data_IF_208439573393
#
_entry.id   IF_208439573393
#
_cell.length_a   1.000
_cell.length_b   1.000
_cell.length_c   1.000
_cell.angle_alpha   90.00
_cell.angle_beta   90.00
_cell.angle_gamma   90.00
#
_symmetry.space_group_name_H-M   'P 1'
#
loop_
_entity.id
_entity.type
_entity.pdbx_description
1 polymer ?
#
# COMPACT_ATOMS: atom_id res chain seq x y z
N UNK A 1 23.49 31.02 -9.67
CA UNK A 1 22.47 29.39 -9.79
C UNK A 1 22.38 29.34 -11.14
N UNK A 2 23.08 28.09 -11.25
CA UNK A 2 22.68 27.66 -12.25
C UNK A 2 21.33 26.62 -12.79
N UNK A 3 21.00 26.89 -14.29
CA UNK A 3 19.10 26.09 -14.11
C UNK A 3 18.99 24.92 -14.20
N UNK A 4 18.01 24.31 -13.34
CA UNK A 4 17.52 23.04 -13.16
C UNK A 4 18.55 21.47 -13.82
N UNK A 5 19.64 21.30 -13.48
CA UNK A 5 20.11 19.94 -13.90
C UNK A 5 18.95 18.52 -13.12
N UNK A 6 17.87 18.49 -14.21
CA UNK A 6 16.64 17.36 -13.93
C UNK A 6 17.82 16.76 -12.81
N UNK A 7 17.31 15.86 -11.95
CA UNK A 7 17.89 15.02 -11.18
C UNK A 7 17.31 13.65 -11.61
N UNK A 8 18.62 13.34 -12.84
CA UNK A 8 18.35 12.02 -13.77
C UNK A 8 18.41 10.96 -12.77
N UNK A 9 17.24 10.66 -12.41
CA UNK A 9 17.31 9.12 -11.67
C UNK A 9 17.53 7.63 -12.56
N UNK A 10 18.21 6.87 -12.49
CA UNK A 10 18.61 6.04 -14.12
C UNK A 10 17.29 5.52 -13.72
N UNK A 11 17.05 5.37 -15.02
CA UNK A 11 15.44 4.21 -15.25
C UNK A 11 15.87 3.00 -14.88
N UNK A 12 14.62 2.21 -14.91
CA UNK A 12 14.62 0.89 -14.24
C UNK A 12 14.95 -0.10 -15.52
N UNK A 13 16.21 -0.47 -15.51
CA UNK A 13 16.46 -1.80 -16.78
C UNK A 13 15.00 -2.70 -17.27
N UNK A 14 15.15 -2.58 -18.31
CA UNK A 14 13.90 -3.61 -19.14
C UNK A 14 14.08 -4.87 -18.52
N UNK A 15 13.09 -5.48 -18.43
CA UNK A 15 13.31 -6.87 -17.91
C UNK A 15 13.46 -7.72 -19.14
N UNK A 16 14.64 -8.61 -19.22
CA UNK A 16 14.76 -9.14 -19.43
C UNK A 16 14.31 -10.53 -19.43
N UNK A 17 13.81 -11.96 -20.04
CA UNK A 17 13.07 -12.57 -19.85
C UNK A 17 14.03 -13.83 -18.87
N UNK A 18 14.88 -13.87 -18.69
CA UNK A 18 15.91 -14.51 -18.12
C UNK A 18 16.44 -13.56 -16.51
N UNK A 19 16.03 -12.81 -16.28
CA UNK A 19 16.47 -12.33 -15.12
C UNK A 19 15.44 -12.74 -14.03
N UNK A 20 16.48 -13.35 -12.65
CA UNK A 20 16.21 -14.12 -11.67
C UNK A 20 15.27 -12.60 -11.22
N UNK A 21 13.93 -13.48 -10.15
CA UNK A 21 13.48 -12.76 -9.44
C UNK A 21 14.66 -12.25 -8.47
N UNK A 22 15.88 -12.85 -7.67
CA UNK A 22 16.73 -12.78 -6.63
C UNK A 22 17.30 -11.78 -7.56
N UNK A 23 17.94 -11.67 -8.37
CA UNK A 23 18.95 -10.24 -9.04
C UNK A 23 18.02 -9.13 -9.41
N UNK A 24 16.96 -9.07 -9.49
CA UNK A 24 16.23 -8.20 -9.86
C UNK A 24 15.72 -7.01 -8.40
N UNK A 25 15.46 -8.20 -7.15
CA UNK A 25 15.50 -7.32 -5.71
C UNK A 25 16.98 -6.96 -5.90
N UNK A 26 17.72 -7.70 -5.57
CA UNK A 26 19.33 -6.98 -5.59
C UNK A 26 19.77 -5.99 -5.89
N UNK A 27 18.80 -5.84 -7.15
CA UNK A 27 19.61 -4.34 -8.33
C UNK A 27 18.14 -3.07 -7.61
N UNK A 28 17.52 -3.26 -7.28
CA UNK A 28 16.10 -2.17 -6.96
C UNK A 28 17.01 -2.04 -5.48
N UNK A 29 17.05 -3.09 -4.63
CA UNK A 29 18.08 -2.03 -3.28
C UNK A 29 19.28 -1.34 -3.70
N UNK A 30 19.98 -1.82 -4.26
CA UNK A 30 21.40 -1.17 -4.70
C UNK A 30 20.81 0.34 -5.35
N UNK A 31 20.02 0.41 -6.02
CA UNK A 31 19.69 1.85 -6.21
C UNK A 31 19.08 2.64 -4.77
N UNK A 32 18.27 2.15 -4.11
CA UNK A 32 17.89 2.54 -2.86
C UNK A 32 18.96 2.93 -2.37
N UNK A 33 19.33 2.06 -1.95
CA UNK A 33 21.00 2.65 -1.25
C UNK A 33 21.70 3.72 -2.10
N UNK A 34 21.82 3.50 -3.45
CA UNK A 34 22.65 4.64 -3.54
C UNK A 34 21.73 5.81 -4.01
N UNK A 35 20.65 6.24 -4.17
CA UNK A 35 19.59 7.10 -3.80
C UNK A 35 19.95 7.75 -2.02
N UNK A 36 19.71 6.74 -1.27
CA UNK A 36 19.46 7.22 0.14
C UNK A 36 21.13 7.83 0.55
N UNK A 37 22.27 7.19 0.16
CA UNK A 37 23.32 7.75 0.15
C UNK A 37 23.75 9.34 -0.54
N UNK A 38 23.28 9.83 -1.44
CA UNK A 38 23.11 10.90 -2.45
C UNK A 38 21.90 11.66 -1.40
N UNK A 39 20.95 11.10 -0.87
CA UNK A 39 20.30 12.39 -0.31
C UNK A 39 20.88 12.27 1.63
N UNK A 40 21.16 11.81 2.04
CA UNK A 40 22.04 11.73 3.29
C UNK A 40 23.63 12.62 3.13
N UNK A 41 23.99 12.85 2.26
CA UNK A 41 25.45 13.59 1.76
C UNK A 41 24.17 15.21 1.61
N UNK A 42 23.45 15.48 0.79
CA UNK A 42 22.74 16.67 0.49
C UNK A 42 21.53 17.26 1.60
N UNK A 43 21.14 16.34 2.47
CA UNK A 43 20.52 16.86 3.80
C UNK A 43 20.96 16.19 5.09
N UNK A 44 21.94 16.84 5.58
CA UNK A 44 22.36 16.35 6.79
C UNK A 44 21.04 16.45 7.97
N UNK A 45 20.25 16.94 7.98
CA UNK A 45 19.68 16.55 9.20
C UNK A 45 18.68 15.06 9.08
N UNK A 46 18.58 14.49 7.50
CA UNK A 46 17.99 13.40 7.35
C UNK A 46 18.93 12.16 7.32
N UNK A 47 19.99 12.54 7.69
CA UNK A 47 21.30 11.71 7.40
C UNK A 47 21.33 10.43 8.52
N UNK A 48 20.72 10.95 9.84
CA UNK A 48 21.11 9.85 10.13
C UNK A 48 19.77 8.98 10.18
N UNK A 49 18.44 9.39 9.99
CA UNK A 49 17.36 8.85 9.79
C UNK A 49 17.94 8.01 8.63
N UNK A 50 18.07 8.51 7.86
CA UNK A 50 18.26 7.16 6.07
C UNK A 50 19.54 6.31 6.18
N UNK A 51 20.75 6.96 7.28
CA UNK A 51 21.61 5.89 7.77
C UNK A 51 20.80 4.48 8.79
N UNK A 52 20.25 5.01 9.38
CA UNK A 52 19.15 4.38 10.70
C UNK A 52 18.26 3.20 9.61
N UNK A 53 17.77 3.79 8.64
CA UNK A 53 16.36 3.33 7.51
C UNK A 53 17.33 2.28 6.56
N UNK A 54 18.12 2.62 6.12
CA UNK A 54 18.38 2.25 4.97
C UNK A 54 19.87 1.94 4.84
N UNK A 55 20.95 2.60 4.87
CA UNK A 55 22.25 2.08 5.05
C UNK A 55 23.03 1.08 5.87
N UNK A 56 22.74 1.04 7.06
CA UNK A 56 22.82 0.22 7.97
C UNK A 56 22.08 -0.81 7.61
N UNK A 57 21.77 -1.30 7.02
CA UNK A 57 20.53 -2.54 6.40
C UNK A 57 21.59 -3.52 5.36
N UNK A 58 21.28 -4.63 5.45
CA UNK A 58 22.14 -5.47 4.07
C UNK A 58 20.80 -5.56 2.98
N UNK A 59 19.52 -5.38 3.07
CA UNK A 59 18.51 -6.11 2.50
C UNK A 59 17.45 -5.10 2.65
N UNK A 60 16.36 -5.06 1.66
CA UNK A 60 15.17 -4.32 1.23
C UNK A 60 14.28 -5.15 2.66
N UNK A 61 14.28 -6.29 2.42
CA UNK A 61 13.15 -6.92 4.19
C UNK A 61 13.61 -6.23 5.31
N UNK A 62 14.78 -6.02 5.30
CA UNK A 62 15.05 -5.58 7.04
C UNK A 62 14.98 -4.05 6.71
N UNK A 63 15.38 -3.19 6.03
CA UNK A 63 15.00 -1.88 6.05
C UNK A 63 13.34 -2.07 6.13
N UNK A 64 12.46 -2.08 4.72
CA UNK A 64 11.32 -2.15 5.27
C UNK A 64 10.91 -2.36 6.66
N UNK A 65 11.08 -3.38 7.07
CA UNK A 65 10.73 -4.28 8.57
C UNK A 65 10.55 -3.10 9.13
N UNK A 66 12.36 -2.58 9.51
CA UNK A 66 12.53 -1.01 10.41
C UNK A 66 11.63 -0.37 10.04
N UNK A 67 11.42 0.39 8.77
CA UNK A 67 10.95 1.20 8.94
C UNK A 67 9.31 1.30 9.25
N UNK A 68 8.61 0.04 9.38
CA UNK A 68 7.02 -0.38 9.07
C UNK A 68 6.79 -0.11 10.84
N UNK A 69 8.02 -1.06 11.06
CA UNK A 69 7.89 -1.22 12.85
C UNK A 69 7.98 0.62 13.61
N UNK A 70 8.76 1.65 13.02
CA UNK A 70 8.83 2.74 13.30
C UNK A 70 7.94 3.67 13.38
N UNK A 71 7.35 3.24 12.11
CA UNK A 71 5.88 4.05 11.61
C UNK A 71 4.34 3.54 12.26
N UNK A 72 4.64 2.38 12.72
CA UNK A 72 3.11 1.71 13.06
C UNK A 72 3.26 1.80 14.72
N UNK A 73 4.71 2.23 15.30
CA UNK A 73 4.62 1.61 16.70
C UNK A 73 3.35 2.65 17.42
N UNK A 74 3.32 2.19 18.36
CA UNK A 74 2.34 2.58 19.65
C UNK A 74 2.79 2.43 20.96
N UNK A 75 2.41 2.94 21.76
CA UNK A 75 2.65 2.64 23.58
C UNK A 75 2.21 1.40 23.64
N UNK A 76 1.36 0.38 22.80
CA UNK A 76 1.13 -0.80 23.17
C UNK A 76 2.09 -1.95 22.35
N UNK A 77 2.47 -1.17 21.03
CA UNK A 77 3.07 -2.11 20.21
C UNK A 77 4.76 -1.37 20.09
N UNK A 78 5.54 -1.92 20.59
CA UNK A 78 6.71 -1.11 20.06
C UNK A 78 7.41 -1.70 19.21
N UNK A 79 8.20 -0.69 18.56
CA UNK A 79 8.89 -0.63 17.21
C UNK A 79 9.62 -1.81 17.18
N UNK A 80 10.48 -2.33 18.34
CA UNK A 80 10.94 -3.37 18.42
C UNK A 80 10.34 -4.49 17.73
N UNK A 81 9.13 -4.98 18.85
CA UNK A 81 8.24 -5.63 18.48
C UNK A 81 7.59 -6.16 16.74
N UNK A 82 7.34 -5.27 16.56
CA UNK A 82 6.88 -4.85 15.85
C UNK A 82 8.09 -5.31 14.51
N UNK A 83 8.99 -4.73 14.21
CA UNK A 83 10.43 -5.17 13.62
C UNK A 83 10.35 -6.84 13.02
N UNK A 84 10.79 -7.21 14.92
CA UNK A 84 10.78 -8.81 14.46
C UNK A 84 9.71 -9.47 14.12
N UNK A 85 8.33 -8.95 14.11
CA UNK A 85 7.01 -9.53 13.42
C UNK A 85 7.21 -9.54 11.98
N UNK A 86 7.66 -8.58 11.68
CA UNK A 86 7.81 -7.84 10.41
C UNK A 86 8.66 -8.76 9.76
N UNK A 87 9.94 -8.96 10.06
CA UNK A 87 11.25 -9.69 9.77
C UNK A 87 10.56 -11.62 9.80
N UNK A 88 10.55 -11.93 10.98
CA UNK A 88 10.02 -12.98 10.52
C UNK A 88 8.85 -13.67 9.49
N UNK A 89 8.12 -12.70 9.46
CA UNK A 89 6.65 -12.84 8.29
C UNK A 89 7.53 -12.99 6.95
N UNK A 90 8.20 -11.86 6.71
CA UNK A 90 9.24 -11.81 5.51
C UNK A 90 10.25 -13.11 5.30
N UNK A 91 10.51 -13.52 6.26
CA UNK A 91 11.26 -14.91 6.79
C UNK A 91 10.52 -16.06 6.36
N UNK A 92 9.42 -16.10 6.65
CA UNK A 92 8.51 -16.83 6.13
C UNK A 92 7.81 -17.25 5.09
N UNK A 93 7.99 -16.14 4.45
CA UNK A 93 6.99 -15.69 3.04
C UNK A 93 7.79 -15.05 2.19
N UNK A 94 8.97 -15.36 1.83
CA UNK A 94 9.65 -14.71 0.84
C UNK A 94 8.67 -13.98 -0.79
N UNK A 95 7.45 -14.43 -1.23
CA UNK A 95 6.60 -14.21 -1.91
C UNK A 95 5.93 -12.59 -1.51
N UNK A 96 6.17 -12.12 -0.24
CA UNK A 96 5.95 -10.73 -0.14
C UNK A 96 7.47 -9.80 -0.10
N UNK A 97 8.80 -10.83 -0.21
CA UNK A 97 9.35 -9.47 -0.93
C UNK A 97 9.26 -9.11 -2.37
N UNK A 98 8.89 -10.32 -2.93
CA UNK A 98 8.51 -10.14 -4.71
C UNK A 98 7.25 -9.30 -4.89
N UNK A 99 6.48 -9.14 -3.63
CA UNK A 99 5.24 -8.39 -3.95
C UNK A 99 5.49 -6.83 -3.79
N UNK A 100 6.69 -6.29 -2.35
CA UNK A 100 6.85 -5.01 -2.24
C UNK A 100 8.20 -4.56 -3.55
N UNK A 101 8.98 -5.46 -4.13
CA UNK A 101 10.01 -5.38 -4.98
C UNK A 101 8.81 -4.78 -6.35
N UNK A 102 7.87 -5.72 -6.64
CA UNK A 102 6.90 -5.04 -8.00
C UNK A 102 6.06 -3.96 -7.58
N UNK A 103 5.71 -3.77 -6.28
CA UNK A 103 4.76 -2.61 -5.93
C UNK A 103 5.69 -1.31 -5.55
N UNK A 104 6.97 -1.60 -5.34
CA UNK A 104 8.12 -0.29 -5.96
C UNK A 104 8.45 0.57 -6.85
N UNK A 105 8.21 -1.21 -7.85
CA UNK A 105 8.93 -0.80 -9.45
C UNK A 105 7.08 -0.26 -10.09
N UNK A 106 6.17 -0.66 -9.61
CA UNK A 106 4.77 -0.09 -10.17
C UNK A 106 4.60 1.21 -9.96
N UNK A 107 5.02 1.97 -8.83
CA UNK A 107 5.41 3.15 -8.23
C UNK A 107 5.99 4.19 -9.15
N UNK A 108 7.52 3.46 -9.26
CA UNK A 108 8.49 4.22 -10.07
C UNK A 108 8.36 3.94 -11.79
N UNK A 109 7.15 3.42 -12.41
CA UNK A 109 7.35 3.34 -13.53
C UNK A 109 5.71 4.43 -13.70
N UNK A 110 4.51 4.21 -12.84
CA UNK A 110 3.82 5.34 -13.45
C UNK A 110 3.13 6.05 -12.46
N UNK A 111 4.22 6.81 -11.64
CA UNK A 111 3.69 7.43 -11.07
C UNK A 111 4.52 8.73 -11.11
N UNK A 112 4.31 10.06 -11.89
CA UNK A 112 4.99 11.02 -11.72
C UNK A 112 5.94 11.91 -10.95
N UNK A 113 5.31 11.53 -9.81
CA UNK A 113 5.76 11.89 -8.60
C UNK A 113 6.86 11.08 -8.08
N UNK A 114 7.04 9.97 -8.16
CA UNK A 114 7.80 9.12 -7.74
C UNK A 114 9.08 8.97 -8.66
N UNK A 115 9.48 9.83 -8.05
CA UNK A 115 11.45 9.97 -8.87
C UNK A 115 11.84 9.25 -8.46
N UNK A 116 12.02 8.39 -7.36
CA UNK A 116 13.10 7.60 -6.54
C UNK A 116 12.46 6.46 -5.99
N UNK A 117 13.34 5.29 -5.68
CA UNK A 117 12.89 3.81 -5.50
C UNK A 117 12.89 4.29 -3.78
N UNK A 118 13.78 5.24 -3.32
CA UNK A 118 13.78 5.57 -1.81
C UNK A 118 12.86 6.28 -1.34
N UNK A 119 12.61 7.20 -2.22
CA UNK A 119 11.23 8.16 -1.73
C UNK A 119 10.14 7.27 -1.72
N UNK A 120 9.96 6.31 -2.45
CA UNK A 120 8.39 5.46 -2.29
C UNK A 120 8.35 4.79 -1.10
N UNK A 121 9.80 3.86 -0.69
CA UNK A 121 10.00 3.22 0.56
C UNK A 121 9.86 4.07 1.68
N UNK A 122 10.07 5.45 1.80
CA UNK A 122 9.92 6.03 2.66
C UNK A 122 8.77 7.14 3.13
N UNK A 123 8.44 7.14 1.75
CA UNK A 123 7.09 8.67 2.18
C UNK A 123 6.24 8.08 1.30
N UNK A 124 6.07 6.99 0.85
CA UNK A 124 4.23 6.64 -0.04
C UNK A 124 3.93 5.72 0.98
N UNK A 125 2.80 6.31 1.53
CA UNK A 125 1.94 5.70 2.86
C UNK A 125 1.12 4.66 2.08
N UNK A 126 0.47 4.48 0.99
CA UNK A 126 -0.14 3.94 0.56
C UNK A 126 0.84 2.85 -0.05
N UNK A 127 2.21 2.97 -0.51
CA UNK A 127 3.38 1.51 -0.62
C UNK A 127 3.03 1.08 0.28
N UNK A 128 3.43 1.85 1.68
CA UNK A 128 3.73 1.09 3.40
C UNK A 128 2.40 0.49 4.01
N UNK A 129 0.85 0.99 3.40
CA UNK A 129 -0.44 0.84 4.03
C UNK A 129 -0.29 -0.60 3.35
N UNK A 130 0.12 -0.99 1.62
CA UNK A 130 -0.29 -2.47 1.17
C UNK A 130 0.69 -3.20 1.84
N UNK A 131 1.95 -2.93 1.55
CA UNK A 131 3.25 -3.75 2.88
C UNK A 131 2.63 -3.95 4.02
N UNK A 132 2.15 -3.34 5.20
CA UNK A 132 1.79 -3.41 6.30
C UNK A 132 0.31 -4.69 6.40
N UNK A 133 -0.56 -4.13 5.34
CA UNK A 133 -1.72 -5.03 5.13
C UNK A 133 -1.20 -5.99 4.72
N UNK A 134 -0.59 -6.62 3.67
CA UNK A 134 -0.02 -8.12 3.49
C UNK A 134 0.79 -8.85 4.59
N UNK A 135 1.39 -8.49 5.65
CA UNK A 135 1.60 -8.93 6.85
C UNK A 135 0.31 -8.96 8.14
N UNK A 136 -0.23 -8.63 7.95
CA UNK A 136 -1.80 -8.37 8.78
C UNK A 136 -2.65 -9.57 7.98
N UNK A 137 -2.70 -9.32 6.72
CA UNK A 137 -3.09 -10.58 6.29
C UNK A 137 -2.59 -12.29 6.72
N UNK A 138 -1.61 -12.39 6.77
CA UNK A 138 -0.47 -13.45 6.81
C UNK A 138 -0.89 -13.86 8.23
N UNK A 139 -0.57 -12.65 9.41
CA UNK A 139 -0.97 -13.23 10.68
C UNK A 139 -2.63 -13.41 10.86
N UNK A 140 -3.26 -12.82 9.88
CA UNK A 140 -4.92 -13.44 9.84
C UNK A 140 -5.02 -14.62 9.77
N UNK A 141 -4.73 -15.32 8.83
CA UNK A 141 -4.61 -16.65 8.29
C UNK A 141 -3.68 -17.59 8.69
N UNK A 142 -2.95 -17.09 9.59
CA UNK A 142 -1.93 -18.07 11.22
C UNK A 142 -3.19 -17.64 12.32
N UNK A 143 -4.39 -17.52 12.21
CA UNK A 143 -5.30 -17.56 13.41
C UNK A 143 -4.86 -16.67 14.31
N UNK A 144 -4.23 -15.92 14.18
CA UNK A 144 -3.37 -14.33 15.40
C UNK A 144 -4.23 -13.33 14.67
N UNK A 145 -5.81 -13.53 15.08
CA UNK A 145 -6.69 -12.82 14.37
C UNK A 145 -6.49 -11.45 15.52
N UNK A 146 -6.44 -11.37 16.36
CA UNK A 146 -6.01 -10.03 17.66
C UNK A 146 -5.01 -9.02 17.38
N UNK A 147 -4.04 -9.91 17.12
CA UNK A 147 -3.18 -8.59 16.14
C UNK A 147 -3.00 -8.45 14.95
N UNK A 148 -3.74 -9.41 13.87
CA UNK A 148 -4.26 -8.59 12.66
C UNK A 148 -4.67 -7.64 12.81
N UNK A 149 -5.39 -7.18 13.74
CA UNK A 149 -6.39 -6.39 13.59
C UNK A 149 -6.11 -4.87 14.54
N UNK A 150 -5.05 -5.31 15.72
CA UNK A 150 -4.42 -4.38 16.32
C UNK A 150 -3.79 -3.73 15.14
N UNK A 151 -2.98 -4.33 14.33
CA UNK A 151 -2.21 -3.66 12.95
C UNK A 151 -2.71 -3.05 12.03
N UNK A 152 -4.48 -4.02 11.74
CA UNK A 152 -5.00 -3.26 10.75
C UNK A 152 -5.68 -1.42 11.57
N UNK A 153 -5.76 -1.53 13.07
CA UNK A 153 -6.28 -0.18 13.40
C UNK A 153 -5.00 0.54 13.40
N UNK A 154 -3.30 0.36 13.10
CA UNK A 154 -2.52 1.35 13.55
C UNK A 154 -2.07 1.76 11.76
N UNK A 155 -2.50 0.51 10.74
CA UNK A 155 -1.97 0.83 9.57
C UNK A 155 -3.38 1.89 8.99
N UNK A 156 -4.59 2.10 9.61
CA UNK A 156 -5.70 3.39 9.30
C UNK A 156 -5.13 4.26 10.22
N UNK A 157 -4.73 4.97 11.23
CA UNK A 157 -4.81 5.60 12.43
C UNK A 157 -3.12 6.39 11.56
N UNK A 158 -1.83 5.82 11.31
CA UNK A 158 -1.00 6.24 10.56
C UNK A 158 -0.93 6.44 9.01
N UNK A 159 -1.51 5.81 8.64
CA UNK A 159 -2.01 5.96 6.33
C UNK A 159 -2.69 6.51 6.30
N UNK A 160 -4.16 6.32 7.12
CA UNK A 160 -5.09 6.87 6.66
C UNK A 160 -6.15 5.42 5.38
N UNK A 161 -5.40 4.20 5.77
CA UNK A 161 -5.74 3.45 4.95
C UNK A 161 -6.25 2.39 5.59
N UNK A 162 -7.97 2.17 5.52
CA UNK A 162 -8.43 1.12 6.27
C UNK A 162 -8.29 -0.52 5.40
N UNK A 163 -7.92 -1.41 5.33
CA UNK A 163 -8.10 -2.48 4.40
C UNK A 163 -7.90 -3.86 5.52
N UNK A 164 -9.15 -3.96 5.80
CA UNK A 164 -9.38 -5.33 6.50
C UNK A 164 -8.44 -6.35 6.42
N UNK A 165 -7.81 -6.74 7.74
CA UNK A 165 -6.53 -8.14 7.30
C UNK A 165 -7.25 -9.44 6.52
N UNK A 166 -8.73 -9.75 6.20
CA UNK A 166 -8.94 -10.83 5.44
C UNK A 166 -9.37 -10.74 3.81
N UNK A 167 -9.15 -9.38 3.14
CA UNK A 167 -9.08 -8.56 1.86
C UNK A 167 -7.94 -9.29 1.67
N UNK A 168 -7.84 -9.47 0.33
CA UNK A 168 -6.60 -10.41 -0.84
C UNK A 168 -6.60 -9.40 -1.27
N UNK A 169 -4.74 -8.70 -1.19
CA UNK A 169 -4.32 -7.72 -2.08
C UNK A 169 -3.51 -8.47 -3.34
N UNK A 170 -3.67 -8.12 -4.72
CA UNK A 170 -2.65 -8.62 -5.52
C UNK A 170 -1.48 -8.16 -5.58
N UNK A 171 -0.31 -8.76 -6.37
CA UNK A 171 1.22 -8.24 -6.35
C UNK A 171 1.50 -7.21 -7.55
N UNK A 172 2.30 -6.12 -7.89
CA UNK A 172 2.83 -5.74 -9.12
C UNK A 172 2.77 -6.19 -10.07
N UNK A 173 2.24 -6.18 -11.02
CA UNK A 173 2.55 -7.29 -12.45
C UNK A 173 2.80 -6.13 -13.10
N UNK A 174 4.77 -6.55 -13.80
CA UNK A 174 5.21 -5.09 -14.99
C UNK A 174 4.55 -5.40 -16.64
N UNK A 175 3.03 -6.07 -16.69
CA UNK A 175 2.75 -5.81 -17.84
C UNK A 175 1.58 -6.33 -17.80
N UNK A 176 0.69 -5.13 -18.19
CA UNK A 176 -1.20 -4.75 -17.84
C UNK A 176 -1.16 -4.21 -16.42
N UNK A 177 -2.54 -3.49 -16.15
CA UNK A 177 -2.36 -2.71 -14.37
C UNK A 177 -3.57 -3.31 -14.17
N UNK A 178 -3.06 -4.12 -13.10
CA UNK A 178 -4.82 -5.41 -12.23
C UNK A 178 -4.58 -5.12 -10.96
N UNK A 179 -3.84 -3.67 -10.35
CA UNK A 179 -3.98 -3.32 -8.65
C UNK A 179 -4.55 -2.29 -8.72
N UNK A 180 -5.55 -1.98 -7.33
CA UNK A 180 -6.57 -0.97 -7.15
C UNK A 180 -6.07 -0.05 -6.67
N UNK A 181 -6.10 1.25 -7.35
CA UNK A 181 -5.72 2.50 -6.74
C UNK A 181 -6.06 3.27 -5.56
N UNK A 182 -5.90 2.95 -4.31
CA UNK A 182 -7.11 3.63 -3.43
C UNK A 182 -6.76 4.92 -3.12
N UNK A 183 -7.39 5.71 -3.13
CA UNK A 183 -7.34 7.06 -2.70
C UNK A 183 -7.41 7.60 -1.50
N UNK A 184 -7.00 8.67 -0.70
CA UNK A 184 -7.00 9.01 0.66
C UNK A 184 -9.10 8.60 1.05
N UNK A 185 -8.85 8.47 2.12
CA UNK A 185 -10.11 8.31 3.54
C UNK A 185 -10.90 7.43 2.53
N UNK A 186 -10.73 6.62 1.44
CA UNK A 186 -11.74 5.24 1.59
C UNK A 186 -12.03 4.24 2.29
N UNK A 187 -13.23 4.16 2.70
CA UNK A 187 -13.25 2.32 3.26
C UNK A 187 -13.95 1.61 2.49
N UNK A 188 -13.01 0.48 3.25
CA UNK A 188 -13.39 -0.82 2.45
C UNK A 188 -13.79 -1.78 3.27
N UNK A 189 -15.16 -2.34 3.17
CA UNK A 189 -15.77 -2.99 4.21
C UNK A 189 -15.08 -4.33 4.09
N UNK A 190 -15.24 -5.36 4.74
CA UNK A 190 -15.15 -6.63 5.41
C UNK A 190 -15.42 -7.83 4.25
N UNK A 191 -14.38 -8.47 3.95
CA UNK A 191 -14.50 -9.74 2.48
C UNK A 191 -14.89 -8.79 1.36
N UNK A 192 -14.64 -7.43 1.04
CA UNK A 192 -14.41 -7.03 -0.63
C UNK A 192 -13.11 -7.58 -1.18
N UNK A 193 -13.40 -7.83 -2.03
CA UNK A 193 -12.51 -8.32 -3.16
C UNK A 193 -12.33 -7.29 -4.08
N UNK A 194 -11.26 -6.60 -4.34
CA UNK A 194 -10.99 -5.38 -5.40
C UNK A 194 -10.08 -6.32 -6.43
N UNK A 195 -10.05 -5.99 -7.77
CA UNK A 195 -9.45 -6.98 -8.81
C UNK A 195 -9.44 -6.03 -9.76
N UNK A 196 -8.21 -6.09 -10.33
CA UNK A 196 -7.85 -5.44 -11.84
C UNK A 196 -7.37 -4.29 -11.40
N UNK A 197 -7.31 -3.40 -12.63
CA UNK A 197 -6.48 -1.70 -12.36
C UNK A 197 -7.91 -1.00 -11.91
N UNK A 198 -8.05 -1.11 -11.10
CA UNK A 198 -9.48 -0.21 -10.41
C UNK A 198 -8.93 1.23 -9.98
N UNK A 199 -9.53 2.36 -10.41
CA UNK A 199 -9.11 3.83 -9.55
C UNK A 199 -10.01 3.75 -8.75
N UNK A 200 -9.95 3.81 -7.12
CA UNK A 200 -10.60 4.18 -6.27
C UNK A 200 -10.67 5.36 -5.58
N UNK A 201 -11.08 6.45 -6.23
CA UNK A 201 -11.42 7.70 -5.09
C UNK A 201 -11.22 8.14 -4.40
N UNK A 202 -10.70 9.37 -3.92
CA UNK A 202 -11.06 9.60 -2.50
C UNK A 202 -12.10 9.98 -1.82
N UNK A 203 -12.07 9.21 -1.04
CA UNK A 203 -13.19 9.44 0.05
C UNK A 203 -14.51 8.31 -0.40
N UNK A 204 -14.01 7.25 -1.07
CA UNK A 204 -15.09 6.28 -1.76
C UNK A 204 -15.67 5.39 -0.91
N UNK A 205 -16.27 4.85 -0.47
CA UNK A 205 -16.92 3.71 0.08
C UNK A 205 -17.29 2.36 -0.07
N UNK A 206 -16.25 1.14 -0.12
CA UNK A 206 -17.19 -0.49 -0.65
C UNK A 206 -17.64 -1.31 0.28
N UNK A 207 -18.37 -1.58 0.17
CA UNK A 207 -19.32 -2.78 0.78
C UNK A 207 -18.48 -3.75 0.98
N UNK A 208 -18.83 -4.61 2.10
CA UNK A 208 -18.17 -5.76 2.99
C UNK A 208 -19.23 -6.55 1.55
N UNK A 209 -18.38 -7.80 1.64
CA UNK A 209 -18.44 -9.02 -0.03
C UNK A 209 -18.47 -8.36 -0.82
N UNK A 210 -18.00 -6.91 -1.71
CA UNK A 210 -18.03 -6.83 -2.96
C UNK A 210 -17.03 -6.94 -3.49
N UNK A 211 -17.82 -7.30 -4.85
CA UNK A 211 -16.49 -7.75 -5.92
C UNK A 211 -16.39 -6.45 -6.90
N UNK A 212 -15.35 -5.71 -6.65
CA UNK A 212 -14.84 -4.42 -7.51
C UNK A 212 -14.21 -4.75 -8.24
N UNK A 213 -14.92 -4.38 -9.89
CA UNK A 213 -14.03 -5.06 -10.97
C UNK A 213 -14.03 -3.36 -11.78
N UNK A 214 -14.38 -2.52 -11.37
CA UNK A 214 -14.43 -1.09 -12.31
C UNK A 214 -14.12 0.04 -11.09
N UNK A 215 -13.56 1.19 -12.12
CA UNK A 215 -13.28 2.22 -11.51
C UNK A 215 -14.25 2.56 -10.24
N UNK A 216 -14.08 3.46 -9.18
CA UNK A 216 -14.87 3.92 -7.99
C UNK A 216 -14.66 5.35 -8.14
N UNK A 217 -15.76 6.40 -8.60
CA UNK A 217 -15.41 7.81 -8.18
C UNK A 217 -15.33 8.34 -6.90
N UNK A 218 -14.23 8.92 -6.59
CA UNK A 218 -14.47 9.87 -5.60
C UNK A 218 -15.43 10.10 -4.96
N UNK A 219 -15.90 9.96 -3.43
CA UNK A 219 -16.80 10.37 -2.08
C UNK A 219 -17.99 8.96 -2.76
N UNK A 220 -18.00 8.08 -3.17
CA UNK A 220 -19.05 7.29 -3.99
C UNK A 220 -19.03 5.93 -3.33
N UNK A 221 -20.33 5.39 -3.02
CA UNK A 221 -20.05 4.16 -2.61
C UNK A 221 -20.64 2.87 -3.75
N UNK A 222 -19.73 1.77 -3.41
CA UNK A 222 -20.56 0.72 -4.35
C UNK A 222 -20.08 -0.46 -3.68
N UNK A 223 -20.78 -1.43 -4.32
CA UNK A 223 -21.77 -2.42 -3.15
C UNK A 223 -22.01 -3.81 -4.18
N UNK A 224 -21.92 -5.02 -3.52
CA UNK A 224 -22.34 -6.24 -4.27
C UNK A 224 -21.56 -6.46 -5.27
N UNK A 225 -22.01 -8.22 -6.11
CA UNK A 225 -21.21 -9.08 -6.35
C UNK A 225 -21.59 -9.64 -7.87
N UNK A 226 -21.39 -8.98 -8.66
CA UNK A 226 -19.99 -7.91 -9.45
C UNK A 226 -20.78 -6.32 -9.11
N UNK A 227 -19.31 -5.81 -8.38
CA UNK A 227 -19.65 -4.37 -7.69
C UNK A 227 -20.62 -3.28 -8.51
N UNK A 228 -21.39 -2.76 -8.07
CA UNK A 228 -22.13 -1.63 -8.75
C UNK A 228 -22.09 0.14 -7.65
N UNK A 229 -22.09 0.98 -8.24
CA UNK A 229 -22.32 2.46 -7.57
C UNK A 229 -23.78 2.64 -6.99
N UNK A 230 -23.88 3.25 -5.95
CA UNK A 230 -25.38 3.17 -5.39
C UNK A 230 -25.64 4.73 -5.96
N UNK A 231 -26.72 4.63 -6.33
CA UNK A 231 -27.60 5.44 -7.35
C UNK A 231 -27.01 5.86 -8.29
N UNK A 232 -26.26 4.50 -9.55
CA UNK A 232 -26.78 4.43 -10.63
C UNK A 232 -25.69 5.19 -11.38
N UNK A 233 -24.78 4.96 -12.65
CA UNK A 233 -23.69 5.36 -13.05
C UNK A 233 -23.93 7.70 -13.67
N UNK A 234 -25.22 8.01 -13.56
CA UNK A 234 -25.54 9.07 -13.85
C UNK A 234 -25.64 9.93 -12.68
N UNK A 235 -25.90 9.27 -11.53
CA UNK A 235 -26.05 10.74 -10.30
C UNK A 235 -25.78 8.87 -9.01
N UNK A 236 -24.11 9.14 -9.30
CA UNK A 236 -23.61 8.63 -7.84
C UNK A 236 -23.94 9.42 -6.56
N UNK A 237 -24.33 8.45 -5.40
CA UNK A 237 -25.12 9.39 -4.32
C UNK A 237 -23.12 9.96 -3.78
N UNK A 238 -23.02 11.23 -3.79
CA UNK A 238 -22.29 11.67 -3.40
C UNK A 238 -22.65 12.07 -1.53
N UNK A 239 -21.20 11.25 -0.66
CA UNK A 239 -21.18 11.72 0.54
C UNK A 239 -20.49 13.29 0.69
N UNK A 240 -21.00 13.87 1.75
CA UNK A 240 -20.44 15.47 2.03
C UNK A 240 -19.11 14.61 3.08
N UNK A 241 -19.12 14.34 3.82
CA UNK A 241 -18.20 13.35 4.91
C UNK A 241 -17.64 12.67 4.15
N UNK A 242 -15.64 12.23 4.65
CA UNK A 242 -15.52 11.16 4.29
C UNK A 242 -15.21 10.03 5.52
N UNK A 243 -15.82 9.06 4.76
CA UNK A 243 -16.19 7.78 4.87
C UNK A 243 -15.18 6.90 6.12
N UNK A 244 -14.17 7.05 5.71
CA UNK A 244 -12.78 6.46 6.26
C UNK A 244 -12.61 6.75 7.46
N UNK A 245 -13.59 8.26 7.82
CA UNK A 245 -13.34 8.41 9.31
C UNK A 245 -14.56 8.22 10.75
N UNK A 246 -16.11 8.40 9.57
CA UNK A 246 -16.88 7.73 10.50
C UNK A 246 -17.18 6.65 10.95
N UNK A 247 -16.30 5.10 10.16
CA UNK A 247 -16.54 3.65 10.25
C UNK A 247 -18.00 3.10 9.99
N UNK A 248 -18.90 4.29 9.21
CA UNK A 248 -19.99 4.02 8.79
C UNK A 248 -20.00 2.52 8.13
N UNK A 249 -20.92 1.49 8.27
CA UNK A 249 -21.04 0.75 7.29
C UNK A 249 -22.78 0.35 7.44
N UNK A 250 -23.36 1.10 7.60
CA UNK A 250 -24.81 0.96 7.73
C UNK A 250 -25.16 1.79 6.75
N UNK A 251 -25.30 3.18 6.60
CA UNK A 251 -26.21 4.44 5.77
C UNK A 251 -26.50 3.75 4.65
N UNK A 252 -25.78 3.32 4.25
CA UNK A 252 -26.87 2.91 2.85
C UNK A 252 -27.28 1.60 2.63
N UNK A 253 -27.81 0.88 4.09
CA UNK A 253 -28.83 0.20 4.09
C UNK A 253 -30.40 0.71 3.63
N UNK A 254 -30.57 1.23 3.29
CA UNK A 254 -32.11 1.94 2.97
C UNK A 254 -31.79 2.13 1.29
N UNK A 255 -31.02 2.39 1.00
CA UNK A 255 -30.40 3.01 -0.55
C UNK A 255 -30.98 1.58 -1.43
N UNK A 256 -30.27 0.21 -0.69
CA UNK A 256 -29.96 -0.87 -0.99
C UNK A 256 -31.44 -1.75 -1.32
N UNK A 257 -32.41 -1.49 -0.70
CA UNK A 257 -33.41 -1.83 -1.04
C UNK A 257 -34.19 -2.10 -2.57
N UNK A 258 -33.80 -1.11 -3.29
CA UNK A 258 -34.58 -0.67 -4.06
C UNK A 258 -33.60 -1.64 -5.72
N UNK A 259 -32.64 -2.05 -5.60
CA UNK A 259 -31.78 -3.21 -6.71
C UNK A 259 -32.75 -4.31 -6.42
N UNK A 260 -33.05 -5.25 -7.44
CA UNK A 260 -33.77 -6.30 -7.24
C UNK A 260 -32.36 -7.02 -8.12
N UNK A 261 -32.16 -8.35 -6.96
CA UNK A 261 -31.32 -9.15 -7.94
C UNK A 261 -31.86 -9.90 -8.67
#
# INVERSE_FOLDING_TARGET
MPPDEELRYPSPPPIDSNTTTDDEAGWVWAQIKAEARRDAESEPALASYLYSTILSHSSLERSLAFHLGNKLCSSTLLSTLLYDLFLDTFASDPSLCVAAVADLRAARVRDPACISFSHCLLNFKGFLACQAHRIAHKLWNQSRRPLALALHSRISDVFAVDIHPAAKIGKGKASGDRHPKIGDGVLIGAGAIILGDVKIGKGAKIGAGSVVLIDVPPRTTTVGNPARLIGGKEKPTKHEECPGESMDHTSFISDWSDYII
#
